data_IF_654729448475
#
_entry.id   IF_654729448475
#
_cell.length_a   1.000
_cell.length_b   1.000
_cell.length_c   1.000
_cell.angle_alpha   90.00
_cell.angle_beta   90.00
_cell.angle_gamma   90.00
#
_symmetry.space_group_name_H-M   'P 1'
#
loop_
_entity.id
_entity.type
_entity.pdbx_description
1 polymer ?
#
# COMPACT_ATOMS: atom_id res chain seq x y z
N UNK A 1 -36.92 -36.26 5.12
CA UNK A 1 -35.77 -35.76 4.49
C UNK A 1 -35.12 -34.33 5.08
N UNK A 2 -34.45 -34.32 6.12
CA UNK A 2 -33.68 -33.29 6.77
C UNK A 2 -33.01 -32.31 6.07
N UNK A 3 -33.75 -30.74 5.40
CA UNK A 3 -32.98 -30.00 4.85
C UNK A 3 -31.78 -29.57 5.99
N UNK A 4 -30.74 -29.47 5.61
CA UNK A 4 -29.64 -29.29 7.02
C UNK A 4 -29.83 -27.04 6.48
N UNK A 5 -29.66 -26.92 8.33
CA UNK A 5 -29.94 -25.45 8.25
C UNK A 5 -28.50 -24.80 7.61
N UNK A 6 -28.56 -23.85 6.82
CA UNK A 6 -27.70 -22.39 7.21
C UNK A 6 -26.82 -22.69 6.05
N UNK A 7 -27.57 -21.90 5.20
CA UNK A 7 -26.02 -21.15 3.78
C UNK A 7 -26.41 -20.19 3.67
N UNK A 8 -27.09 -19.19 4.22
CA UNK A 8 -27.27 -17.44 4.04
C UNK A 8 -25.97 -17.20 4.33
N UNK A 9 -24.85 -16.79 3.15
CA UNK A 9 -24.01 -16.03 2.34
C UNK A 9 -23.71 -15.10 4.11
N UNK A 10 -22.57 -15.69 4.50
CA UNK A 10 -22.02 -15.40 5.53
C UNK A 10 -21.31 -13.84 4.92
N UNK A 11 -21.87 -13.16 4.98
CA UNK A 11 -21.01 -11.46 4.74
C UNK A 11 -20.58 -11.34 6.39
N UNK A 12 -19.34 -11.98 6.39
CA UNK A 12 -18.57 -11.52 6.90
C UNK A 12 -18.29 -10.41 7.60
N UNK A 13 -19.19 -9.68 8.40
CA UNK A 13 -18.89 -8.32 8.87
C UNK A 13 -17.50 -8.35 9.18
N UNK A 14 -16.95 -7.52 8.39
CA UNK A 14 -15.54 -7.33 9.13
C UNK A 14 -15.29 -5.67 9.78
N UNK A 15 -15.62 -6.93 11.25
CA UNK A 15 -16.00 -5.76 12.36
C UNK A 15 -14.42 -5.29 12.60
N UNK A 16 -14.48 -3.47 12.72
CA UNK A 16 -13.32 -3.08 12.76
C UNK A 16 -12.14 -3.32 14.08
N UNK A 17 -12.54 -4.37 14.51
CA UNK A 17 -11.54 -4.68 15.56
C UNK A 17 -10.60 -5.31 15.15
N UNK A 18 -10.67 -6.16 13.99
CA UNK A 18 -9.58 -7.14 13.10
C UNK A 18 -8.46 -5.67 11.91
N UNK A 19 -9.05 -4.77 12.15
CA UNK A 19 -8.12 -3.51 11.46
C UNK A 19 -6.71 -2.94 12.69
N UNK A 20 -5.76 -3.36 12.72
CA UNK A 20 -4.35 -3.16 13.54
C UNK A 20 -4.26 -1.49 12.94
N UNK A 21 -4.62 -0.51 13.46
CA UNK A 21 -4.16 1.05 13.20
C UNK A 21 -2.63 1.17 13.06
N UNK A 22 -1.26 0.50 13.96
CA UNK A 22 0.14 0.41 14.00
C UNK A 22 0.31 -0.30 12.96
N UNK A 23 -0.30 -1.31 12.68
CA UNK A 23 0.16 -2.47 11.22
C UNK A 23 0.10 -1.32 10.37
N UNK A 24 -1.31 -0.68 9.87
CA UNK A 24 -1.27 -0.52 8.57
C UNK A 24 -0.48 0.73 8.79
N UNK A 25 -0.35 1.63 9.51
CA UNK A 25 0.31 2.62 9.39
C UNK A 25 1.64 2.42 9.10
N UNK A 26 2.46 0.98 10.01
CA UNK A 26 3.83 0.55 9.17
C UNK A 26 4.17 0.02 7.55
N UNK A 27 3.27 -0.24 7.28
CA UNK A 27 2.98 -0.66 6.20
C UNK A 27 2.49 0.63 5.07
N UNK A 28 2.21 1.57 5.20
CA UNK A 28 2.02 2.72 4.35
C UNK A 28 3.40 3.69 4.89
N UNK A 29 4.12 3.74 6.04
CA UNK A 29 5.48 4.29 6.44
C UNK A 29 6.14 3.63 5.31
N UNK A 30 6.91 1.88 4.83
CA UNK A 30 6.83 1.19 4.48
C UNK A 30 7.66 1.80 3.19
N UNK A 31 6.22 1.84 2.71
CA UNK A 31 5.27 1.99 1.30
C UNK A 31 5.97 3.24 0.74
N UNK A 32 6.11 4.39 1.65
CA UNK A 32 6.52 5.54 1.49
C UNK A 32 8.01 5.64 1.46
N UNK A 33 8.52 5.45 2.15
CA UNK A 33 9.89 5.36 2.21
C UNK A 33 10.36 4.20 0.88
N UNK A 34 9.74 3.07 0.38
CA UNK A 34 10.25 2.29 -1.07
C UNK A 34 9.84 3.74 -1.92
N UNK A 35 8.76 4.35 -1.90
CA UNK A 35 8.44 5.13 -3.18
C UNK A 35 9.53 6.36 -3.26
N UNK A 36 9.76 6.96 -1.73
CA UNK A 36 11.05 8.02 -1.24
C UNK A 36 12.22 7.72 -2.28
N UNK A 37 12.75 6.58 -1.94
CA UNK A 37 13.80 5.69 -2.46
C UNK A 37 14.32 5.77 -3.63
N UNK A 38 13.16 5.30 -4.59
CA UNK A 38 12.77 5.00 -5.97
C UNK A 38 12.70 6.41 -6.77
N UNK A 39 12.31 7.49 -5.37
CA UNK A 39 12.15 8.66 -6.39
C UNK A 39 13.72 9.88 -6.26
N UNK A 40 14.46 9.51 -5.75
CA UNK A 40 15.54 9.78 -5.29
C UNK A 40 16.63 9.26 -6.00
N UNK A 41 16.51 7.75 -6.41
CA UNK A 41 17.21 6.97 -7.42
C UNK A 41 16.95 7.05 -8.43
N UNK A 42 15.54 7.64 -9.00
CA UNK A 42 15.34 8.27 -10.29
C UNK A 42 16.12 9.56 -10.87
N UNK A 43 15.68 10.36 -9.57
CA UNK A 43 16.31 11.50 -9.82
C UNK A 43 18.44 11.62 -9.75
N UNK A 44 18.41 10.33 -9.17
CA UNK A 44 20.00 10.56 -9.27
C UNK A 44 20.71 9.79 -10.44
N UNK A 45 19.70 8.87 -10.88
CA UNK A 45 19.84 8.31 -12.25
C UNK A 45 20.01 9.24 -13.18
N UNK A 46 18.79 10.49 -13.40
CA UNK A 46 18.43 11.48 -14.41
C UNK A 46 19.45 12.32 -14.13
N UNK A 47 20.22 12.77 -13.16
CA UNK A 47 20.82 14.42 -13.15
C UNK A 47 22.31 13.53 -12.72
N UNK A 48 22.56 12.79 -12.28
CA UNK A 48 24.35 12.37 -12.56
C UNK A 48 24.89 12.61 -13.77
N UNK A 49 24.02 11.99 -14.71
CA UNK A 49 24.65 11.62 -16.66
C UNK A 49 24.59 12.85 -17.42
N UNK A 50 22.79 13.44 -17.00
CA UNK A 50 22.41 14.69 -18.12
C UNK A 50 22.22 15.89 -17.11
N UNK A 51 23.73 17.25 -17.87
CA UNK A 51 23.20 18.22 -16.96
C UNK A 51 21.53 18.70 -17.17
N UNK A 52 21.39 19.58 -15.89
CA UNK A 52 19.99 20.01 -16.10
C UNK A 52 19.60 21.42 -16.95
N UNK A 53 19.35 20.76 -17.93
CA UNK A 53 18.20 21.55 -18.83
C UNK A 53 16.70 21.15 -18.45
N UNK A 54 16.71 22.46 -17.73
CA UNK A 54 15.73 23.38 -17.02
C UNK A 54 15.15 23.76 -18.18
N UNK A 55 13.67 23.15 -18.62
CA UNK A 55 13.20 24.03 -19.69
C UNK A 55 12.22 24.75 -19.23
N UNK A 56 12.68 25.58 -18.77
CA UNK A 56 11.41 27.12 -18.38
C UNK A 56 11.83 28.06 -19.66
#
# INVERSE_FOLDING_TARGET
>A
MSAPPDQSEQVRELTHEEFDPKGTLALILLYFVILAVMWAFMYFVEFLGNDLVVVG
#
